data_IF_820871667233
#
_entry.id   IF_820871667233
#
_cell.length_a   1.000
_cell.length_b   1.000
_cell.length_c   1.000
_cell.angle_alpha   90.00
_cell.angle_beta   90.00
_cell.angle_gamma   90.00
#
_symmetry.space_group_name_H-M   'P 1'
#
loop_
_entity.id
_entity.type
_entity.pdbx_description
1 polymer ?
#
# COMPACT_ATOMS: atom_id res chain seq x y z
N UNK A 1 -29.27 -0.34 14.22
CA UNK A 1 -28.71 0.71 15.19
C UNK A 1 -27.34 0.57 14.22
N UNK A 2 -26.48 1.88 13.99
CA UNK A 2 -25.17 2.25 13.42
C UNK A 2 -24.00 1.59 14.46
N UNK A 3 -23.61 1.36 13.50
CA UNK A 3 -21.90 0.75 14.38
C UNK A 3 -21.07 2.01 14.68
N UNK A 4 -21.20 2.93 13.76
CA UNK A 4 -20.58 3.91 14.05
C UNK A 4 -20.77 4.98 15.11
N UNK A 5 -20.24 5.14 16.08
CA UNK A 5 -20.90 6.52 17.62
C UNK A 5 -20.57 7.76 16.78
N UNK A 6 -21.13 8.25 16.96
CA UNK A 6 -21.09 9.93 16.38
C UNK A 6 -20.97 10.70 17.71
N UNK A 7 -19.63 11.16 18.28
CA UNK A 7 -19.57 11.50 19.16
C UNK A 7 -18.54 12.63 19.20
N UNK A 8 -18.99 14.19 18.68
CA UNK A 8 -18.40 15.13 18.24
C UNK A 8 -17.10 15.88 19.19
N UNK A 9 -16.63 16.24 18.99
CA UNK A 9 -15.71 16.76 19.88
C UNK A 9 -15.54 18.75 19.52
N UNK A 10 -15.43 19.29 20.44
CA UNK A 10 -15.84 20.61 20.81
C UNK A 10 -15.48 21.44 19.25
N UNK A 11 -16.07 22.58 19.21
CA UNK A 11 -15.36 23.58 17.55
C UNK A 11 -13.84 23.86 18.40
N UNK A 12 -12.77 23.58 17.55
CA UNK A 12 -12.06 24.99 18.28
C UNK A 12 -10.69 24.89 16.70
N UNK A 13 -10.23 25.78 16.63
CA UNK A 13 -8.91 25.83 15.65
C UNK A 13 -7.90 24.94 15.43
N UNK A 14 -7.84 23.93 15.94
CA UNK A 14 -6.85 22.71 15.98
C UNK A 14 -7.10 21.75 15.10
N UNK A 15 -8.21 21.08 15.85
CA UNK A 15 -8.32 19.95 15.15
C UNK A 15 -10.41 20.17 14.67
N UNK A 16 -10.92 21.10 15.04
CA UNK A 16 -12.68 21.30 14.53
C UNK A 16 -12.81 22.47 13.84
N UNK A 17 -12.04 23.23 13.11
CA UNK A 17 -12.54 24.54 12.75
C UNK A 17 -14.41 24.80 12.58
N UNK A 18 -15.15 23.36 11.98
CA UNK A 18 -16.40 23.99 12.00
C UNK A 18 -16.72 24.22 10.73
N UNK A 19 -15.53 24.14 9.43
CA UNK A 19 -15.96 24.65 8.66
C UNK A 19 -16.99 23.59 7.40
N UNK A 20 -17.59 24.17 6.83
CA UNK A 20 -18.47 22.88 6.05
C UNK A 20 -16.95 22.37 4.93
N UNK A 21 -17.43 21.27 4.57
CA UNK A 21 -16.85 20.68 3.16
C UNK A 21 -17.58 21.09 1.72
N UNK A 22 -17.02 20.58 0.77
CA UNK A 22 -17.43 20.58 -0.74
C UNK A 22 -17.85 19.33 -0.85
N UNK A 23 -18.63 18.79 -0.05
CA UNK A 23 -18.99 17.11 -0.38
C UNK A 23 -18.21 16.06 -0.21
N UNK A 24 -18.63 15.14 0.12
CA UNK A 24 -17.71 13.58 0.22
C UNK A 24 -17.53 13.17 -1.27
N UNK A 25 -16.63 13.27 -1.96
CA UNK A 25 -15.49 12.34 -2.62
C UNK A 25 -14.78 11.22 -2.99
N UNK A 26 -14.49 11.05 -1.78
CA UNK A 26 -13.92 9.54 -0.83
C UNK A 26 -12.96 9.38 0.74
N UNK A 27 -12.67 8.43 0.83
CA UNK A 27 -12.15 7.98 1.66
C UNK A 27 -10.43 7.68 1.85
N UNK A 28 -9.68 8.35 2.67
CA UNK A 28 -8.51 8.61 2.65
C UNK A 28 -8.29 7.53 3.90
N UNK A 29 -7.69 6.27 4.19
CA UNK A 29 -7.20 5.28 4.77
C UNK A 29 -6.16 5.86 6.17
N UNK A 30 -5.81 6.09 7.25
CA UNK A 30 -4.31 6.49 7.94
C UNK A 30 -4.70 5.22 9.02
N UNK A 31 -3.50 5.52 10.02
CA UNK A 31 -3.63 4.57 10.96
C UNK A 31 -2.42 5.40 11.53
N UNK A 32 -3.01 5.74 13.23
CA UNK A 32 -2.60 6.10 14.25
C UNK A 32 -1.33 6.68 14.62
N UNK A 33 -0.67 5.43 14.08
CA UNK A 33 1.15 5.42 14.74
C UNK A 33 1.32 5.84 16.26
N UNK A 34 0.14 4.93 17.00
CA UNK A 34 0.31 5.53 18.55
C UNK A 34 -0.10 4.25 19.04
N UNK A 35 0.75 3.33 19.60
CA UNK A 35 0.78 1.91 20.03
C UNK A 35 -0.18 1.52 21.17
N UNK A 36 -1.11 1.19 21.16
CA UNK A 36 -2.12 0.84 22.40
C UNK A 36 -3.06 2.30 22.70
N UNK A 37 -2.91 3.28 21.85
CA UNK A 37 -3.80 4.14 22.03
C UNK A 37 -5.43 3.66 21.17
N UNK A 38 -6.19 3.98 22.04
CA UNK A 38 -8.09 3.68 21.20
C UNK A 38 -8.87 4.74 20.84
N UNK A 39 -9.52 4.40 20.09
CA UNK A 39 -10.56 5.06 19.51
C UNK A 39 -11.01 6.15 20.40
N UNK A 40 -11.13 6.41 21.93
CA UNK A 40 -11.33 7.17 22.82
C UNK A 40 -10.06 8.00 22.98
N UNK A 41 -9.00 7.17 23.19
CA UNK A 41 -7.40 8.13 23.64
C UNK A 41 -7.72 9.28 22.71
N UNK A 42 -8.19 8.74 21.07
CA UNK A 42 -7.98 9.71 20.26
C UNK A 42 -8.73 10.74 20.39
N UNK A 43 -10.18 10.31 20.03
CA UNK A 43 -11.06 11.37 20.83
C UNK A 43 -10.50 12.24 21.54
N UNK A 44 -10.24 12.05 23.01
CA UNK A 44 -9.96 12.54 23.83
C UNK A 44 -8.88 13.98 23.44
N UNK A 45 -7.77 13.42 23.06
CA UNK A 45 -6.12 14.34 22.53
C UNK A 45 -7.35 15.05 21.22
N UNK A 46 -7.38 14.81 20.73
CA UNK A 46 -8.06 15.74 19.77
C UNK A 46 -8.81 17.15 20.16
N UNK A 47 -9.65 16.47 21.08
CA UNK A 47 -10.75 17.18 22.11
C UNK A 47 -9.96 18.47 22.77
N UNK A 48 -8.89 18.05 23.02
CA UNK A 48 -8.14 19.34 23.94
C UNK A 48 -6.64 19.48 23.11
N UNK A 49 -6.88 19.53 21.65
CA UNK A 49 -5.28 19.46 21.26
C UNK A 49 -5.19 20.77 20.99
N UNK A 50 -3.71 21.86 21.39
CA UNK A 50 -3.02 22.83 21.13
C UNK A 50 -1.89 22.49 20.46
N UNK A 51 -1.80 24.11 20.01
CA UNK A 51 -0.01 24.03 18.87
C UNK A 51 -0.15 23.14 18.07
N UNK A 52 -0.93 22.22 17.33
CA UNK A 52 -0.79 21.14 16.24
C UNK A 52 -2.30 21.35 15.43
N UNK A 53 -2.03 21.00 14.02
CA UNK A 53 -3.16 21.49 13.36
C UNK A 53 -3.56 19.93 13.07
N UNK A 54 -4.28 19.22 13.35
CA UNK A 54 -4.94 17.46 13.00
C UNK A 54 -5.76 17.47 13.64
N UNK A 55 -7.04 16.66 12.11
CA UNK A 55 -7.41 15.73 13.17
C UNK A 55 -8.27 14.25 12.28
N UNK A 56 -8.77 13.69 12.48
CA UNK A 56 -9.51 12.93 11.29
C UNK A 56 -10.65 12.76 11.84
N UNK A 57 -12.36 12.67 10.23
CA UNK A 57 -13.33 12.29 11.23
C UNK A 57 -13.63 11.04 12.41
N UNK A 58 -12.87 10.04 11.87
CA UNK A 58 -12.84 8.53 12.51
C UNK A 58 -12.25 8.12 12.90
N UNK A 59 -11.82 7.26 13.79
CA UNK A 59 -11.17 6.92 14.70
C UNK A 59 -11.51 5.55 14.89
N UNK A 60 -11.15 4.12 14.73
CA UNK A 60 -11.66 2.92 14.67
C UNK A 60 -10.31 1.99 15.77
N UNK A 61 -11.11 1.25 16.51
CA UNK A 61 -10.35 0.44 17.12
C UNK A 61 -10.76 -1.28 17.24
N UNK A 62 -10.23 -2.24 17.93
CA UNK A 62 -10.75 -3.52 18.23
C UNK A 62 -12.07 -3.73 18.93
N UNK A 63 -12.67 -2.71 19.38
CA UNK A 63 -13.99 -2.46 20.08
C UNK A 63 -14.99 -1.57 19.24
N UNK A 64 -14.48 -0.16 19.04
CA UNK A 64 -15.47 0.38 18.57
C UNK A 64 -14.72 1.27 17.59
N UNK A 65 -16.11 2.03 16.87
CA UNK A 65 -15.62 2.99 15.76
C UNK A 65 -16.51 4.04 16.37
N UNK A 66 -15.45 5.08 16.58
CA UNK A 66 -16.22 6.71 16.73
C UNK A 66 -15.87 7.92 15.71
N UNK A 67 -16.67 8.47 15.18
CA UNK A 67 -17.00 9.87 14.36
C UNK A 67 -16.79 10.84 15.58
N UNK A 68 -15.74 11.62 15.43
CA UNK A 68 -15.51 12.71 15.92
C UNK A 68 -15.52 14.13 15.56
N UNK A 69 -15.66 14.02 14.13
CA UNK A 69 -15.87 15.63 13.22
C UNK A 69 -17.23 15.08 12.17
N UNK A 70 -17.95 15.96 12.32
CA UNK A 70 -19.05 15.63 11.59
C UNK A 70 -18.93 15.37 10.10
N UNK A 71 -19.58 14.31 9.62
CA UNK A 71 -19.35 14.18 7.93
C UNK A 71 -19.12 15.17 6.97
N UNK A 72 -19.90 16.03 7.82
CA UNK A 72 -20.11 17.73 6.60
C UNK A 72 -19.21 18.42 6.98
N UNK A 73 -18.01 18.38 7.63
CA UNK A 73 -17.43 19.42 7.95
C UNK A 73 -15.80 18.86 7.60
N UNK A 74 -15.01 19.65 7.86
CA UNK A 74 -13.57 19.90 7.59
C UNK A 74 -12.77 19.13 8.40
N UNK A 75 -12.02 18.09 8.36
CA UNK A 75 -11.22 17.75 9.19
C UNK A 75 -9.39 17.84 8.67
N UNK A 76 -8.41 17.97 9.46
CA UNK A 76 -7.27 17.97 9.43
C UNK A 76 -6.25 16.71 9.00
N UNK A 77 -6.68 15.78 8.20
CA UNK A 77 -6.27 14.95 8.05
C UNK A 77 -5.25 14.44 6.82
N UNK A 78 -5.25 14.92 5.56
CA UNK A 78 -4.34 14.43 4.27
C UNK A 78 -3.78 15.45 3.63
N UNK A 79 -3.55 16.42 4.00
CA UNK A 79 -3.03 17.91 3.32
C UNK A 79 -1.66 18.38 3.46
N UNK A 80 -1.06 17.72 4.09
CA UNK A 80 0.42 18.16 4.42
C UNK A 80 1.30 17.55 3.46
N UNK A 81 2.30 18.38 3.16
CA UNK A 81 3.32 18.77 1.74
C UNK A 81 4.39 17.84 2.48
N UNK A 82 4.63 16.59 1.88
CA UNK A 82 5.63 15.20 2.17
C UNK A 82 6.54 15.41 1.29
N UNK A 83 6.12 15.80 -0.26
CA UNK A 83 7.02 15.49 -1.11
C UNK A 83 6.94 16.42 -2.32
N UNK A 84 8.07 16.79 -3.01
CA UNK A 84 8.09 17.24 -4.14
C UNK A 84 8.52 16.55 -5.05
N UNK A 85 7.62 16.65 -6.38
CA UNK A 85 8.61 16.22 -7.68
C UNK A 85 9.82 16.68 -7.75
N UNK A 86 10.68 16.10 -9.16
CA UNK A 86 12.26 15.87 -9.53
C UNK A 86 11.85 17.95 -10.14
N UNK A 87 10.81 18.49 -10.42
CA UNK A 87 11.08 19.84 -11.05
C UNK A 87 10.58 20.53 -10.06
N UNK A 88 10.59 19.94 -8.64
CA UNK A 88 10.18 21.27 -7.30
C UNK A 88 9.05 21.71 -7.24
N UNK A 89 8.15 20.83 -8.22
CA UNK A 89 6.66 21.26 -7.90
C UNK A 89 6.26 20.20 -6.92
N UNK A 90 4.63 20.51 -6.60
CA UNK A 90 4.32 19.90 -4.99
C UNK A 90 4.01 18.62 -5.53
N UNK A 91 4.22 17.32 -5.22
CA UNK A 91 3.51 15.81 -5.06
C UNK A 91 1.96 15.74 -4.42
N UNK A 92 1.15 16.26 -5.85
CA UNK A 92 -0.35 15.72 -5.60
C UNK A 92 -1.06 15.11 -6.67
N UNK A 93 -0.59 13.67 -6.32
CA UNK A 93 -1.28 13.11 -7.51
C UNK A 93 -2.99 13.03 -7.76
N UNK A 94 -3.45 13.17 -6.22
CA UNK A 94 -4.93 13.14 -6.66
C UNK A 94 -5.74 14.07 -6.90
N UNK A 95 -4.83 15.44 -6.83
CA UNK A 95 -5.53 16.61 -6.77
C UNK A 95 -6.07 16.82 -8.04
N UNK A 96 -6.27 16.62 -9.22
CA UNK A 96 -7.36 16.90 -10.02
C UNK A 96 -8.60 15.86 -9.43
N UNK A 97 -8.88 14.85 -9.22
CA UNK A 97 -9.92 13.95 -8.73
C UNK A 97 -10.49 14.47 -7.45
N UNK A 98 -9.67 14.88 -6.53
CA UNK A 98 -10.62 15.37 -5.45
C UNK A 98 -9.99 16.46 -4.74
N UNK A 99 -9.12 17.32 -5.46
CA UNK A 99 -8.68 18.59 -4.77
C UNK A 99 -7.63 18.57 -3.31
N UNK A 100 -8.21 19.19 -2.63
CA UNK A 100 -7.52 18.94 -1.01
C UNK A 100 -8.46 18.40 -0.73
N UNK A 101 -7.66 17.24 -0.15
CA UNK A 101 -8.46 16.03 0.58
C UNK A 101 -9.16 16.27 1.80
N UNK A 102 -8.86 17.27 2.73
CA UNK A 102 -9.32 17.92 3.93
C UNK A 102 -10.94 18.15 3.48
N UNK A 103 -11.04 18.71 2.16
CA UNK A 103 -12.55 19.41 1.90
C UNK A 103 -13.19 18.55 1.27
N UNK A 104 -12.41 17.30 1.13
CA UNK A 104 -13.58 16.63 -0.11
C UNK A 104 -13.40 15.10 0.26
N UNK A 105 -12.94 14.41 1.85
CA UNK A 105 -12.58 13.35 1.93
C UNK A 105 -13.09 12.42 3.45
N UNK A 106 -13.44 11.56 3.92
CA UNK A 106 -13.72 11.28 5.20
C UNK A 106 -12.13 10.68 5.61
N UNK A 107 -11.80 11.40 6.46
CA UNK A 107 -10.14 10.84 7.32
C UNK A 107 -10.93 9.71 8.16
N UNK A 108 -10.13 8.44 7.41
CA UNK A 108 -10.36 6.99 8.78
C UNK A 108 -9.03 7.02 9.32
N UNK A 109 -9.05 6.58 10.70
CA UNK A 109 -7.80 6.42 11.21
C UNK A 109 -7.74 5.07 11.51
N UNK A 110 -7.28 4.17 11.80
CA UNK A 110 -7.18 2.55 12.60
C UNK A 110 -6.00 2.97 13.36
N UNK A 111 -6.84 2.71 14.72
CA UNK A 111 -5.67 2.67 15.91
C UNK A 111 -4.98 0.98 15.80
N UNK A 112 -3.97 1.44 16.35
CA UNK A 112 -2.97 -0.04 17.15
C UNK A 112 -2.81 -0.17 18.31
N UNK A 113 -2.64 -1.64 18.29
CA UNK A 113 -2.47 -2.48 19.91
C UNK A 113 -1.38 -1.95 20.35
N UNK A 114 -1.54 -2.37 21.41
CA UNK A 114 0.23 -2.05 21.97
C UNK A 114 1.61 -2.56 21.61
N UNK A 115 1.62 -3.48 20.48
CA UNK A 115 2.64 -3.59 19.67
C UNK A 115 2.45 -3.12 18.11
N UNK A 116 1.76 -2.03 18.43
CA UNK A 116 1.83 -1.16 16.85
C UNK A 116 1.21 -2.03 15.65
N UNK A 117 0.23 -3.15 16.15
CA UNK A 117 -0.27 -3.27 14.82
C UNK A 117 -1.56 -3.02 14.51
N UNK A 118 -1.97 -3.15 13.18
CA UNK A 118 -3.58 -3.09 12.83
C UNK A 118 -4.12 -4.47 13.19
N UNK A 119 -4.65 -4.88 13.95
CA UNK A 119 -5.16 -5.95 14.63
C UNK A 119 -6.21 -5.90 13.75
N UNK A 120 -6.73 -7.81 13.57
CA UNK A 120 -7.75 -8.32 12.46
C UNK A 120 -8.92 -7.65 12.98
N UNK A 121 -9.66 -7.37 13.88
CA UNK A 121 -10.66 -6.89 15.30
C UNK A 121 -10.64 -5.50 14.49
N UNK A 122 -9.54 -4.48 14.78
CA UNK A 122 -9.74 -3.48 14.39
C UNK A 122 -10.00 -3.39 12.86
N UNK A 123 -9.23 -4.39 11.90
CA UNK A 123 -9.51 -3.90 10.24
C UNK A 123 -11.52 -4.53 10.23
N UNK A 124 -11.56 -5.23 10.73
CA UNK A 124 -13.14 -5.73 10.36
C UNK A 124 -14.07 -4.90 10.88
N UNK A 125 -13.35 -3.99 11.86
CA UNK A 125 -14.76 -3.03 12.12
C UNK A 125 -14.06 -1.69 11.45
N UNK A 126 -13.21 -1.45 10.57
CA UNK A 126 -13.01 -0.38 9.79
C UNK A 126 -14.00 -0.71 8.50
N UNK A 127 -13.76 -2.05 8.42
CA UNK A 127 -14.87 -2.02 7.21
C UNK A 127 -15.98 -2.22 7.11
N UNK A 128 -16.92 -2.84 8.28
CA UNK A 128 -18.18 -2.27 9.00
C UNK A 128 -18.24 -1.20 9.17
N UNK A 129 -17.21 0.20 9.42
CA UNK A 129 -18.02 1.74 9.66
C UNK A 129 -17.47 1.88 8.03
N UNK A 130 -16.89 1.55 7.38
CA UNK A 130 -16.68 2.24 5.62
C UNK A 130 -17.84 1.98 5.06
N UNK A 131 -18.38 0.78 5.03
CA UNK A 131 -19.53 0.18 4.36
C UNK A 131 -20.75 1.29 4.82
N UNK A 132 -20.90 1.16 6.14
CA UNK A 132 -21.84 2.30 6.83
C UNK A 132 -21.63 3.46 5.78
N UNK A 133 -20.33 3.89 6.09
CA UNK A 133 -20.10 5.19 5.45
C UNK A 133 -20.93 5.44 3.60
N UNK A 134 -20.17 4.23 3.28
CA UNK A 134 -20.52 4.37 1.66
C UNK A 134 -21.55 4.05 1.30
N UNK A 135 -22.94 2.85 2.37
CA UNK A 135 -24.42 3.67 2.46
C UNK A 135 -24.96 4.90 2.78
N UNK A 136 -24.18 5.79 3.37
CA UNK A 136 -24.68 7.41 3.17
C UNK A 136 -23.73 7.78 1.91
N UNK A 137 -22.75 7.74 1.35
CA UNK A 137 -22.24 8.15 0.22
C UNK A 137 -21.84 6.90 -0.79
N UNK A 138 -22.89 6.82 -1.66
CA UNK A 138 -22.76 5.72 -2.82
C UNK A 138 -22.02 6.40 -3.94
N UNK A 139 -21.62 7.64 -3.89
CA UNK A 139 -20.59 8.10 -5.07
C UNK A 139 -19.34 7.73 -4.85
N UNK A 140 -18.82 7.44 -3.14
CA UNK A 140 -17.88 6.69 -3.15
C UNK A 140 -17.23 5.10 -3.50
N UNK A 141 -16.68 5.07 -4.76
CA UNK A 141 -16.77 3.49 -5.27
C UNK A 141 -15.61 2.94 -4.59
N UNK A 142 -15.39 1.76 -5.22
CA UNK A 142 -14.11 1.01 -4.87
C UNK A 142 -12.76 1.85 -4.71
N UNK A 143 -12.44 2.14 -6.32
CA UNK A 143 -11.28 3.17 -6.67
C UNK A 143 -11.04 4.41 -6.11
N UNK A 144 -12.32 5.17 -4.97
CA UNK A 144 -12.21 6.38 -4.16
C UNK A 144 -11.92 6.04 -2.74
N UNK A 145 -11.48 4.95 -2.66
CA UNK A 145 -10.72 4.71 -0.97
C UNK A 145 -9.34 4.82 -1.62
N UNK A 146 -8.64 5.22 -0.64
CA UNK A 146 -6.63 6.10 -1.07
C UNK A 146 -6.17 5.99 0.39
N UNK A 147 -5.09 5.94 0.17
CA UNK A 147 -4.14 6.12 1.78
C UNK A 147 -3.48 7.39 2.07
N UNK A 148 -2.97 8.26 2.99
CA UNK A 148 -2.72 9.12 2.86
C UNK A 148 -1.81 9.20 1.77
N UNK A 149 -0.86 8.11 1.90
CA UNK A 149 0.22 7.73 0.99
C UNK A 149 0.06 8.14 -0.87
N UNK A 150 -1.30 7.73 -1.30
CA UNK A 150 -1.91 7.97 -2.62
C UNK A 150 -2.15 9.32 -3.16
N UNK A 151 -2.08 10.25 -1.19
CA UNK A 151 -2.41 11.84 -1.86
C UNK A 151 -1.09 12.92 -1.51
N UNK A 152 -0.37 12.33 -0.61
CA UNK A 152 1.04 13.13 -0.43
C UNK A 152 2.50 12.50 -0.39
N UNK A 153 2.49 11.05 -0.49
CA UNK A 153 3.20 10.91 -0.44
C UNK A 153 4.05 9.87 0.92
N UNK A 154 3.16 10.52 1.97
CA UNK A 154 3.61 10.59 3.20
C UNK A 154 3.19 8.94 3.81
N UNK A 155 4.20 7.79 4.21
CA UNK A 155 4.02 6.71 4.43
C UNK A 155 2.94 6.60 5.83
N UNK A 156 1.78 6.51 5.14
CA UNK A 156 0.78 6.36 5.67
C UNK A 156 -0.56 5.69 5.15
N UNK A 157 -1.16 4.82 5.85
CA UNK A 157 -0.62 3.81 6.66
C UNK A 157 0.70 3.12 6.33
N UNK A 158 1.48 2.83 7.13
CA UNK A 158 2.94 2.37 6.88
C UNK A 158 2.71 0.92 7.15
N UNK A 159 1.71 0.13 7.44
CA UNK A 159 2.01 -1.28 7.17
C UNK A 159 1.28 -1.24 6.02
N UNK A 160 0.26 -0.45 5.46
CA UNK A 160 -0.62 -0.89 3.81
C UNK A 160 0.26 -0.18 2.94
N UNK A 161 1.50 0.66 3.01
CA UNK A 161 2.65 0.87 1.92
C UNK A 161 3.31 -0.06 1.98
N UNK A 162 3.95 -0.40 3.32
CA UNK A 162 4.79 -1.81 3.43
C UNK A 162 4.11 -2.76 2.40
N UNK A 163 2.88 -3.39 2.69
CA UNK A 163 1.83 -4.28 1.89
C UNK A 163 0.35 -3.57 1.64
N UNK A 164 0.66 -3.73 0.38
CA UNK A 164 -0.11 -2.81 -0.83
C UNK A 164 -1.36 -3.56 -0.97
N UNK A 165 -1.23 -4.92 -0.80
CA UNK A 165 -2.00 -6.22 -0.58
C UNK A 165 -3.27 -5.65 0.23
N UNK A 166 -3.24 -5.30 1.41
CA UNK A 166 -4.00 -4.76 2.19
C UNK A 166 -4.87 -3.99 2.51
N UNK A 167 -4.67 -3.36 1.33
CA UNK A 167 -6.01 -1.69 0.86
C UNK A 167 -6.71 -2.93 -0.01
N UNK A 168 -6.13 -3.60 -1.21
CA UNK A 168 -7.21 -4.48 -2.11
C UNK A 168 -7.95 -5.72 -0.67
N UNK A 169 -7.13 -5.85 -0.08
CA UNK A 169 -7.88 -6.78 0.48
C UNK A 169 -9.21 -6.08 1.75
N UNK A 170 -9.02 -4.96 1.93
CA UNK A 170 -10.19 -4.08 2.85
C UNK A 170 -11.33 -3.29 1.92
N UNK A 171 -10.56 -2.99 0.36
CA UNK A 171 -11.75 -2.80 -0.69
C UNK A 171 -12.58 -4.24 -0.97
N UNK A 172 -12.19 -5.22 -1.04
CA UNK A 172 -12.45 -6.47 -1.27
C UNK A 172 -13.43 -6.55 -0.10
N UNK A 173 -13.74 -6.48 1.29
CA UNK A 173 -14.53 -6.87 2.24
C UNK A 173 -15.13 -5.69 2.49
N UNK A 174 -15.37 -4.58 1.98
CA UNK A 174 -15.55 -3.31 1.82
C UNK A 174 -16.97 -3.75 0.76
N UNK A 175 -16.43 -3.53 -0.40
CA UNK A 175 -17.31 -3.84 -1.44
C UNK A 175 -18.13 -5.59 -2.49
N UNK A 176 -17.21 -6.17 -1.42
CA UNK A 176 -17.31 -7.62 -1.95
C UNK A 176 -16.22 -7.63 -3.17
N UNK A 177 -16.14 -8.78 -3.42
CA UNK A 177 -14.97 -9.13 -4.63
C UNK A 177 -16.26 -8.64 -5.69
N UNK A 178 -15.64 -8.00 -6.72
CA UNK A 178 -16.45 -7.60 -8.06
C UNK A 178 -16.29 -8.89 -8.56
N UNK A 179 -17.71 -9.16 -9.09
CA UNK A 179 -17.87 -10.47 -10.64
C UNK A 179 -17.23 -9.74 -11.71
N UNK A 180 -15.75 -9.84 -11.62
CA UNK A 180 -14.82 -9.20 -12.16
C UNK A 180 -13.68 -9.90 -11.81
N UNK A 181 -13.05 -10.89 -11.41
CA UNK A 181 -12.48 -12.01 -10.43
C UNK A 181 -12.48 -12.16 -8.97
N UNK A 182 -13.75 -13.50 -9.35
CA UNK A 182 -14.05 -14.11 -8.14
C UNK A 182 -12.67 -14.93 -7.48
N UNK A 183 -12.77 -15.25 -6.25
CA UNK A 183 -13.17 -16.44 -5.42
C UNK A 183 -12.58 -16.27 -3.81
N UNK A 184 -13.48 -15.71 -2.71
CA UNK A 184 -12.89 -16.68 -1.30
C UNK A 184 -13.05 -18.19 -1.52
N UNK A 185 -12.09 -19.13 -1.30
CA UNK A 185 -11.99 -20.43 -0.39
C UNK A 185 -10.44 -21.03 -0.77
N UNK A 186 -10.47 -21.54 0.10
CA UNK A 186 -9.83 -22.99 0.36
C UNK A 186 -10.76 -24.23 0.35
N UNK A 187 -10.16 -25.16 0.32
CA UNK A 187 -9.50 -26.07 -0.94
C UNK A 187 -10.71 -26.82 -2.11
N UNK A 188 -10.43 -26.97 -3.21
CA UNK A 188 -10.41 -28.41 -4.35
C UNK A 188 -10.25 -28.00 -5.76
N UNK A 189 -9.74 -29.31 -5.97
CA UNK A 189 -8.95 -29.77 -7.14
C UNK A 189 -10.02 -30.26 -7.88
N UNK A 190 -10.25 -30.83 -9.17
CA UNK A 190 -9.26 -30.54 -10.58
C UNK A 190 -10.24 -29.95 -11.49
N UNK A 191 -10.16 -29.86 -12.79
CA UNK A 191 -10.34 -29.93 -13.86
C UNK A 191 -11.26 -28.31 -14.89
N UNK A 192 -11.12 -27.74 -15.55
CA UNK A 192 -9.38 -27.36 -16.80
C UNK A 192 -9.64 -26.05 -17.79
N UNK A 193 -8.75 -25.86 -18.16
CA UNK A 193 -8.43 -24.13 -18.59
C UNK A 193 -9.45 -23.82 -19.90
N UNK A 194 -9.61 -22.42 -19.53
CA UNK A 194 -8.00 -21.77 -20.97
C UNK A 194 -7.65 -20.41 -19.64
N UNK A 195 -6.63 -20.52 -20.37
CA UNK A 195 -5.36 -19.57 -19.40
C UNK A 195 -5.10 -18.22 -19.39
N UNK A 196 -5.43 -17.73 -18.42
CA UNK A 196 -5.11 -15.37 -18.12
C UNK A 196 -3.69 -15.77 -16.98
N UNK A 197 -2.58 -16.20 -17.15
CA UNK A 197 -1.91 -16.32 -16.09
C UNK A 197 -0.58 -14.88 -16.39
N UNK A 198 -0.96 -13.93 -16.96
CA UNK A 198 -0.25 -12.61 -17.47
C UNK A 198 0.15 -11.38 -16.26
N UNK A 199 1.06 -11.31 -15.88
CA UNK A 199 0.95 -9.77 -14.90
C UNK A 199 1.17 -8.71 -16.04
N UNK A 200 0.88 -7.21 -15.60
CA UNK A 200 1.18 -6.22 -16.32
C UNK A 200 2.97 -5.67 -17.04
N UNK A 201 3.27 -5.22 -18.01
CA UNK A 201 4.15 -4.92 -18.48
C UNK A 201 4.89 -4.26 -18.48
N UNK A 202 4.74 -3.03 -17.27
CA UNK A 202 4.72 -2.03 -16.74
C UNK A 202 5.97 -1.25 -16.57
N UNK A 203 7.16 -2.10 -16.61
CA UNK A 203 8.88 -2.10 -15.99
C UNK A 203 8.71 -1.80 -14.68
N UNK A 204 7.77 -1.99 -13.51
CA UNK A 204 7.59 -1.88 -12.27
C UNK A 204 7.95 -2.86 -11.31
N UNK A 205 9.07 -3.24 -10.66
CA UNK A 205 9.50 -4.53 -9.91
C UNK A 205 8.78 -4.68 -8.72
N UNK A 206 7.38 -4.46 -8.75
CA UNK A 206 6.56 -4.74 -7.17
C UNK A 206 5.88 -6.00 -7.37
N UNK A 207 4.74 -6.48 -6.08
CA UNK A 207 4.69 -7.43 -5.85
C UNK A 207 4.08 -8.61 -7.15
N UNK A 208 3.25 -7.70 -8.09
CA UNK A 208 3.05 -8.99 -9.00
C UNK A 208 3.98 -9.50 -10.09
N UNK A 209 5.18 -8.62 -10.33
CA UNK A 209 6.27 -9.33 -10.90
C UNK A 209 7.29 -10.25 -9.97
N UNK A 210 7.52 -10.14 -8.33
CA UNK A 210 7.85 -10.41 -7.24
C UNK A 210 7.47 -12.03 -7.23
N UNK A 211 5.71 -12.08 -6.83
CA UNK A 211 5.17 -13.60 -6.89
C UNK A 211 5.04 -14.47 -8.12
N UNK A 212 4.86 -13.29 -9.58
CA UNK A 212 5.01 -13.78 -10.57
C UNK A 212 6.39 -14.92 -10.99
N UNK A 213 7.45 -14.16 -10.60
CA UNK A 213 8.88 -14.88 -10.07
C UNK A 213 8.83 -16.14 -9.36
N UNK A 214 8.10 -15.81 -8.06
CA UNK A 214 8.65 -16.93 -7.06
C UNK A 214 7.56 -18.05 -7.73
N UNK A 215 6.17 -17.87 -8.19
CA UNK A 215 5.79 -19.14 -8.63
C UNK A 215 6.69 -19.39 -9.91
N UNK A 216 7.11 -18.86 -10.93
CA UNK A 216 8.10 -19.63 -11.75
C UNK A 216 8.68 -20.40 -11.39
N UNK A 217 9.63 -20.40 -10.00
CA UNK A 217 10.80 -20.88 -9.22
C UNK A 217 9.98 -21.82 -8.35
N UNK A 218 8.68 -21.84 -8.29
CA UNK A 218 7.91 -23.11 -7.36
C UNK A 218 8.54 -22.76 -6.08
N UNK A 219 8.14 -21.54 -5.70
CA UNK A 219 8.95 -20.75 -4.17
C UNK A 219 6.76 -19.87 -4.14
N UNK A 220 6.66 -20.21 -2.27
CA UNK A 220 5.77 -19.96 -2.44
C UNK A 220 5.42 -18.04 -2.31
N UNK A 221 4.55 -17.76 -3.07
CA UNK A 221 4.65 -16.36 -3.09
C UNK A 221 4.10 -15.46 -2.00
N UNK A 222 4.96 -14.06 -1.28
CA UNK A 222 4.66 -13.09 -0.38
C UNK A 222 5.29 -11.91 -0.89
N UNK A 223 4.31 -11.94 -1.78
CA UNK A 223 4.57 -10.12 -2.01
C UNK A 223 5.70 -9.66 -2.33
N UNK A 224 7.21 -10.03 -1.36
CA UNK A 224 8.29 -9.16 -1.17
C UNK A 224 9.59 -10.09 -1.64
N UNK A 225 10.34 -9.06 -2.25
CA UNK A 225 11.76 -9.59 -2.52
C UNK A 225 12.69 -8.97 -0.45
N UNK A 226 12.71 -9.94 0.55
CA UNK A 226 12.77 -9.97 1.80
C UNK A 226 14.34 -9.43 2.04
N UNK A 227 14.48 -9.02 2.72
CA UNK A 227 15.84 -8.66 3.33
C UNK A 227 16.97 -8.08 2.50
N UNK A 228 16.62 -6.89 1.87
CA UNK A 228 17.65 -6.06 0.73
C UNK A 228 18.08 -4.99 1.35
N UNK A 229 19.49 -4.11 0.83
CA UNK A 229 19.99 -3.11 1.21
C UNK A 229 19.69 -2.17 0.10
N UNK A 230 19.36 -1.42 0.91
CA UNK A 230 18.80 -0.12 -0.11
C UNK A 230 19.69 0.85 -0.56
N UNK A 231 20.04 0.77 -1.93
CA UNK A 231 20.97 1.55 -2.59
C UNK A 231 20.91 1.77 -3.70
N UNK A 232 21.51 2.86 -4.16
CA UNK A 232 21.01 3.69 -5.92
C UNK A 232 20.41 2.76 -6.60
N UNK A 233 21.53 1.46 -7.05
CA UNK A 233 21.14 0.44 -8.13
C UNK A 233 20.00 -0.11 -7.98
N UNK A 234 19.30 -0.26 -6.75
CA UNK A 234 17.78 -0.87 -6.25
C UNK A 234 17.15 -0.30 -5.78
N UNK A 235 16.95 1.08 -5.05
CA UNK A 235 15.82 1.56 -4.87
C UNK A 235 14.60 1.90 -5.31
N UNK A 236 14.57 1.64 -6.91
CA UNK A 236 13.40 0.66 -7.32
C UNK A 236 12.84 -0.45 -7.26
N UNK A 237 13.19 -1.16 -6.76
CA UNK A 237 12.83 -2.73 -6.62
C UNK A 237 11.24 -2.27 -5.56
N UNK A 238 10.23 -2.17 -6.08
CA UNK A 238 9.14 -2.07 -5.92
C UNK A 238 8.93 -2.65 -4.37
N UNK A 239 9.03 -4.19 -4.81
CA UNK A 239 8.78 -4.97 -4.27
C UNK A 239 9.73 -5.21 -2.94
N UNK A 240 10.85 -4.55 -2.79
CA UNK A 240 12.17 -4.55 -1.96
C UNK A 240 11.19 -4.50 -0.69
N UNK A 241 11.68 -5.07 0.35
CA UNK A 241 11.71 -5.27 2.37
C UNK A 241 12.56 -4.99 2.05
N UNK A 242 13.01 -3.48 2.33
CA UNK A 242 14.78 -2.99 2.77
C UNK A 242 14.85 -2.90 4.49
N UNK A 243 15.68 -3.54 5.08
CA UNK A 243 16.07 -4.15 6.60
C UNK A 243 17.86 -3.80 6.39
N UNK A 244 18.48 -3.99 7.71
CA UNK A 244 19.92 -4.06 7.86
C UNK A 244 20.22 -5.23 7.98
N UNK A 245 19.84 -6.44 7.72
CA UNK A 245 20.28 -7.71 8.62
C UNK A 245 20.79 -8.18 7.21
N UNK A 246 20.77 -8.29 6.45
CA UNK A 246 21.47 -8.88 4.99
C UNK A 246 21.72 -10.15 4.68
N UNK A 247 20.22 -11.02 5.40
CA UNK A 247 19.36 -12.12 5.03
C UNK A 247 19.96 -12.55 3.86
N UNK A 248 19.08 -11.40 2.99
CA UNK A 248 18.77 -11.78 1.56
C UNK A 248 17.46 -12.31 1.49
N UNK A 249 16.92 -12.82 0.25
CA UNK A 249 15.59 -13.05 -0.10
C UNK A 249 15.69 -14.63 -0.73
N UNK A 250 14.77 -15.75 -0.51
CA UNK A 250 15.44 -16.58 -1.81
C UNK A 250 15.19 -16.71 -3.17
N UNK A 251 14.36 -15.59 -3.36
CA UNK A 251 13.98 -15.68 -4.71
C UNK A 251 15.28 -15.29 -5.55
N UNK A 252 16.22 -13.98 -5.27
CA UNK A 252 17.35 -13.31 -5.17
C UNK A 252 18.13 -14.45 -5.42
N UNK A 253 18.51 -15.55 -4.83
CA UNK A 253 19.52 -16.37 -4.08
C UNK A 253 18.99 -17.46 -5.50
N UNK A 254 17.84 -17.47 -5.84
CA UNK A 254 17.88 -19.10 -6.51
C UNK A 254 18.29 -18.17 -8.05
N UNK A 255 17.71 -16.63 -8.40
CA UNK A 255 18.21 -16.26 -9.51
C UNK A 255 19.70 -16.57 -9.81
N UNK A 256 20.74 -15.65 -8.37
CA UNK A 256 21.96 -15.74 -8.52
C UNK A 256 22.81 -17.18 -8.52
N UNK A 257 22.04 -18.60 -8.32
CA UNK A 257 22.60 -19.72 -8.79
C UNK A 257 22.75 -19.82 -10.09
N UNK A 258 21.27 -19.56 -10.59
CA UNK A 258 20.71 -20.04 -12.20
C UNK A 258 21.34 -18.78 -13.33
N UNK A 259 21.84 -17.82 -13.23
CA UNK A 259 22.34 -16.63 -14.21
C UNK A 259 23.92 -17.02 -13.63
N UNK A 260 24.71 -17.46 -12.53
CA UNK A 260 25.92 -18.03 -11.86
C UNK A 260 26.05 -19.64 -13.02
N UNK A 261 25.46 -20.55 -13.16
CA UNK A 261 25.32 -21.69 -14.04
C UNK A 261 24.93 -20.91 -15.51
N UNK A 262 24.95 -20.05 -15.79
CA UNK A 262 24.63 -19.40 -17.40
C UNK A 262 26.32 -18.52 -17.36
N UNK A 263 26.54 -18.38 -16.50
CA UNK A 263 28.26 -18.27 -16.58
C UNK A 263 27.43 -16.36 -16.79
N UNK A 264 26.75 -15.73 -16.04
CA UNK A 264 26.73 -14.11 -16.32
C UNK A 264 26.55 -13.18 -14.54
N UNK A 265 26.87 -14.26 -13.87
CA UNK A 265 27.09 -13.82 -12.69
C UNK A 265 28.28 -14.28 -11.46
N UNK A 266 29.23 -13.58 -11.40
CA UNK A 266 30.22 -13.75 -10.41
C UNK A 266 30.06 -13.27 -8.97
N UNK A 267 28.91 -13.11 -8.61
CA UNK A 267 29.11 -12.42 -7.31
C UNK A 267 28.82 -13.57 -6.25
N UNK A 268 28.16 -13.22 -5.10
CA UNK A 268 28.16 -14.16 -4.15
C UNK A 268 26.88 -14.81 -4.32
N UNK A 269 26.09 -16.05 -3.45
CA UNK A 269 24.73 -16.10 -3.66
C UNK A 269 24.67 -15.97 -2.38
N UNK A 270 24.07 -14.57 -2.09
CA UNK A 270 23.62 -13.82 -1.22
C UNK A 270 22.31 -13.50 -0.47
N UNK A 271 21.20 -13.57 -1.77
CA UNK A 271 19.60 -13.16 -2.13
C UNK A 271 19.99 -11.75 -1.95
N UNK A 272 21.30 -10.83 -1.96
CA UNK A 272 20.69 -9.61 -2.08
C UNK A 272 20.92 -9.25 -3.46
N UNK A 273 19.48 -8.36 -3.94
CA UNK A 273 19.75 -7.80 -5.25
C UNK A 273 20.39 -6.23 -5.53
N UNK A 274 22.13 -6.89 -5.68
CA UNK A 274 23.18 -5.85 -5.69
C UNK A 274 23.01 -5.41 -7.08
N UNK A 275 24.14 -4.24 -7.69
CA UNK A 275 24.78 -3.69 -8.70
C UNK A 275 24.84 -4.95 -9.57
N UNK A 276 25.57 -6.17 -8.93
CA UNK A 276 26.26 -7.40 -10.08
C UNK A 276 25.02 -8.13 -10.51
N UNK A 277 24.10 -7.87 -9.65
CA UNK A 277 23.20 -8.89 -9.87
C UNK A 277 21.86 -8.72 -10.90
N UNK A 278 22.16 -7.25 -10.86
CA UNK A 278 21.42 -6.39 -11.84
C UNK A 278 21.48 -6.80 -13.54
N UNK A 279 23.41 -5.96 -13.33
CA UNK A 279 24.08 -6.14 -14.60
C UNK A 279 23.66 -7.67 -14.91
N UNK A 280 23.62 -8.85 -14.31
CA UNK A 280 23.75 -10.16 -14.66
C UNK A 280 22.39 -10.67 -15.23
N UNK A 281 21.49 -9.96 -14.49
CA UNK A 281 19.72 -9.82 -15.17
C UNK A 281 19.38 -9.24 -16.71
N UNK A 282 19.77 -7.80 -16.92
CA UNK A 282 20.07 -7.12 -17.61
C UNK A 282 20.95 -7.67 -18.81
N UNK A 283 21.95 -8.10 -18.66
CA UNK A 283 22.60 -9.19 -20.09
C UNK A 283 22.06 -10.36 -20.30
N UNK A 284 21.29 -11.35 -19.54
CA UNK A 284 20.40 -12.14 -19.35
C UNK A 284 18.92 -11.93 -20.48
N UNK A 285 18.49 -10.95 -19.91
CA UNK A 285 17.39 -10.08 -20.88
C UNK A 285 17.92 -8.99 -21.95
N UNK A 286 18.89 -9.37 -22.27
CA UNK A 286 19.28 -8.58 -23.84
C UNK A 286 18.95 -6.72 -23.26
N UNK A 287 19.13 -6.11 -22.34
CA UNK A 287 18.64 -4.81 -22.19
C UNK A 287 19.90 -3.89 -21.30
N UNK A 288 19.90 -2.65 -22.00
CA UNK A 288 21.10 -2.04 -21.67
C UNK A 288 21.57 -2.32 -19.45
N UNK A 289 23.09 -2.53 -20.04
CA UNK A 289 23.85 -2.82 -18.45
C UNK A 289 24.12 -1.77 -17.86
N UNK A 290 23.30 -1.01 -17.03
CA UNK A 290 23.91 -0.33 -16.37
C UNK A 290 23.85 -0.61 -14.80
N UNK A 291 23.33 -1.72 -14.56
CA UNK A 291 23.44 -2.47 -12.67
C UNK A 291 22.21 -1.38 -12.49
N UNK A 292 21.33 -0.82 -12.82
CA UNK A 292 20.47 -0.04 -12.12
C UNK A 292 19.06 -0.69 -12.44
N UNK A 293 17.74 -0.37 -11.31
CA UNK A 293 16.54 -0.59 -11.76
C UNK A 293 16.19 0.75 -11.77
N UNK A 294 15.80 1.42 -12.98
CA UNK A 294 14.99 2.97 -12.99
C UNK A 294 13.47 2.48 -12.56
N UNK A 295 12.62 3.70 -12.26
CA UNK A 295 11.88 3.70 -11.80
C UNK A 295 10.27 3.05 -12.57
N UNK A 296 10.90 3.21 -14.07
CA UNK A 296 10.09 2.15 -15.00
C UNK A 296 11.24 1.33 -15.72
N UNK A 297 11.16 0.51 -15.73
CA UNK A 297 12.88 -0.06 -16.15
C UNK A 297 12.51 -0.88 -17.10
N UNK A 298 12.99 -0.89 -18.33
CA UNK A 298 13.05 -1.95 -19.87
C UNK A 298 13.68 -3.05 -19.22
N UNK A 299 14.82 -3.50 -18.46
CA UNK A 299 14.52 -4.80 -17.87
C UNK A 299 14.01 -5.35 -17.08
N UNK A 300 12.65 -4.57 -16.61
CA UNK A 300 11.52 -5.53 -15.39
C UNK A 300 10.84 -5.53 -16.38
N UNK A 301 10.58 -4.73 -18.04
CA UNK A 301 9.42 -5.20 -18.44
C UNK A 301 9.80 -6.52 -18.97
N UNK A 302 11.18 -6.39 -19.93
CA UNK A 302 11.69 -7.45 -20.53
C UNK A 302 11.61 -8.61 -19.34
N UNK A 303 12.01 -8.54 -17.77
CA UNK A 303 11.61 -9.43 -16.98
C UNK A 303 10.05 -10.10 -16.63
N UNK A 304 8.86 -9.12 -16.92
CA UNK A 304 7.94 -9.03 -17.12
C UNK A 304 7.18 -10.32 -18.17
N UNK A 305 7.61 -10.06 -19.32
CA UNK A 305 7.47 -10.82 -20.59
C UNK A 305 7.85 -11.65 -20.37
N UNK A 306 9.47 -12.21 -20.01
CA UNK A 306 10.06 -13.18 -20.06
C UNK A 306 8.73 -14.47 -18.94
N UNK A 307 8.61 -13.79 -18.01
CA UNK A 307 7.70 -14.61 -17.06
C UNK A 307 6.44 -14.63 -16.94
N UNK A 308 5.83 -13.67 -18.19
CA UNK A 308 4.18 -13.75 -18.85
C UNK A 308 4.42 -14.85 -19.88
N UNK A 309 5.12 -15.59 -20.42
CA UNK A 309 5.51 -16.37 -21.35
C UNK A 309 6.44 -17.75 -20.91
N UNK A 310 7.09 -17.56 -19.59
CA UNK A 310 7.07 -18.62 -18.85
C UNK A 310 9.16 -19.12 -19.64
N UNK A 311 9.34 -17.92 -19.58
CA UNK A 311 10.71 -18.28 -20.44
C UNK A 311 11.69 -17.13 -19.72
N UNK A 312 12.14 -17.30 -18.30
CA UNK A 312 13.07 -16.52 -18.23
C UNK A 312 14.62 -17.15 -18.69
N UNK A 313 15.36 -16.03 -19.01
CA UNK A 313 16.53 -16.71 -20.10
C UNK A 313 18.03 -16.69 -18.96
N UNK A 314 17.29 -17.60 -17.74
CA UNK A 314 18.60 -18.00 -17.03
C UNK A 314 18.38 -19.27 -16.14
#
# INVERSE_FOLDING_TARGET
>A
MSFIKYEYIRINKFSRPGIKNYGIKGIIMHYTANNGGTARNHKDYFNNLNGVYASAHLFVDDNEAICIIPLDEVAYHANDTVRYNSDGSIYKPLYSQIGNANYGAIGVEMCLDKNGNITEKTFQNTVKAVKELIAKYPNVTRNKIWRHYDVTGKNCPAPWVAKPSELERFKDAVFGKTSGSNSAAKPSTPSAKPNTNKIPEDGMFGPSTANKAMLYEGITPDDEISHQYRQACNKNLYAAQFDNTLKGSTLIRTWQKRLKAKGLYNGAIDGLCGTEMIKAMQRSLKTTVDGIISPKSDMVRALQRALNNNKLPW
#
